data_IF_729165505830
#
_entry.id   IF_729165505830
#
_cell.length_a   1.000
_cell.length_b   1.000
_cell.length_c   1.000
_cell.angle_alpha   90.00
_cell.angle_beta   90.00
_cell.angle_gamma   90.00
#
_symmetry.space_group_name_H-M   'P 1'
#
loop_
_entity.id
_entity.type
_entity.pdbx_description
1 polymer ?
#
# COMPACT_ATOMS: atom_id res chain seq x y z
N UNK A 1 -31.67 9.32 -1.32
CA UNK A 1 -30.61 9.92 -1.89
C UNK A 1 -29.40 9.90 -0.71
N UNK A 2 -28.43 9.20 -1.51
CA UNK A 2 -27.09 9.37 -0.76
C UNK A 2 -26.30 10.43 -0.78
N UNK A 3 -26.09 11.14 -0.47
CA UNK A 3 -25.02 12.23 0.10
C UNK A 3 -24.11 12.14 -0.69
N UNK A 4 -22.89 12.93 -1.60
CA UNK A 4 -21.74 12.70 -1.92
C UNK A 4 -20.85 12.76 -0.85
N UNK A 5 -21.03 13.12 0.16
CA UNK A 5 -20.19 13.53 1.31
C UNK A 5 -20.00 12.06 2.04
N UNK A 6 -20.82 11.07 2.17
CA UNK A 6 -21.35 9.52 2.60
C UNK A 6 -20.31 8.59 1.56
N UNK A 7 -20.40 8.71 0.40
CA UNK A 7 -19.37 8.07 -0.80
C UNK A 7 -18.18 8.49 -0.56
N UNK A 8 -17.87 9.80 -0.30
CA UNK A 8 -15.99 10.27 0.01
C UNK A 8 -15.76 9.63 1.51
N UNK A 9 -16.30 9.67 2.22
CA UNK A 9 -16.56 9.01 3.69
C UNK A 9 -16.11 7.35 3.72
N UNK A 10 -16.75 6.88 2.44
CA UNK A 10 -16.75 4.99 2.50
C UNK A 10 -15.70 4.97 1.85
N UNK A 11 -15.45 6.04 0.91
CA UNK A 11 -14.36 5.71 -0.24
C UNK A 11 -12.73 5.36 0.64
N UNK A 12 -12.79 6.94 1.91
CA UNK A 12 -11.79 7.14 2.62
C UNK A 12 -11.22 5.94 3.71
N UNK A 13 -12.92 5.75 4.39
CA UNK A 13 -12.70 3.81 5.33
C UNK A 13 -12.38 2.72 4.29
N UNK A 14 -12.82 2.61 3.50
CA UNK A 14 -12.10 1.23 2.27
C UNK A 14 -10.26 1.61 1.86
N UNK A 15 -10.37 2.53 1.51
CA UNK A 15 -8.62 2.39 1.10
C UNK A 15 -7.87 2.92 2.20
N UNK A 16 -7.89 3.20 3.29
CA UNK A 16 -7.37 2.80 5.25
C UNK A 16 -7.02 1.51 5.67
N UNK A 17 -8.69 0.52 5.03
CA UNK A 17 -8.37 -0.66 5.30
C UNK A 17 -7.36 -1.70 4.27
N UNK A 18 -7.79 -1.04 2.90
CA UNK A 18 -6.40 -1.70 2.07
C UNK A 18 -5.18 -1.26 1.80
N UNK A 19 -5.05 -0.29 2.48
CA UNK A 19 -3.76 -0.02 2.93
C UNK A 19 -2.94 -0.70 4.44
N UNK A 20 -3.99 -1.12 5.47
CA UNK A 20 -3.85 -1.87 6.10
C UNK A 20 -3.05 -3.27 5.90
N UNK A 21 -3.58 -3.83 4.81
CA UNK A 21 -4.30 -5.12 4.31
C UNK A 21 -2.77 -5.10 3.53
N UNK A 22 -2.05 -3.95 2.85
CA UNK A 22 -0.98 -4.27 1.53
C UNK A 22 -0.10 -4.13 2.81
N UNK A 23 0.49 -3.32 4.13
CA UNK A 23 1.37 -3.79 4.84
C UNK A 23 1.15 -5.15 5.59
N UNK A 24 0.26 -5.29 5.98
CA UNK A 24 0.13 -6.85 6.46
C UNK A 24 0.39 -7.74 5.27
N UNK A 25 0.01 -7.80 4.25
CA UNK A 25 0.91 -8.73 2.98
C UNK A 25 2.31 -9.08 2.83
N UNK A 26 2.84 -7.87 3.09
CA UNK A 26 4.09 -7.54 3.26
C UNK A 26 4.89 -8.04 3.99
N UNK A 27 4.57 -7.72 5.90
CA UNK A 27 4.73 -8.46 6.86
C UNK A 27 4.63 -9.94 6.65
N UNK A 28 3.76 -10.40 6.40
CA UNK A 28 3.43 -12.01 5.94
C UNK A 28 4.39 -12.38 5.22
N UNK A 29 4.67 -12.15 3.50
CA UNK A 29 5.35 -12.19 2.70
C UNK A 29 7.00 -12.42 3.12
N UNK A 30 7.39 -11.11 3.37
CA UNK A 30 8.85 -10.57 3.64
C UNK A 30 9.15 -10.84 4.86
N UNK A 31 8.56 -10.81 6.05
CA UNK A 31 9.42 -10.57 7.00
C UNK A 31 10.24 -11.53 8.05
N UNK A 32 9.70 -12.92 7.38
CA UNK A 32 10.23 -13.87 7.66
C UNK A 32 11.53 -14.70 6.56
N UNK A 33 12.01 -13.54 5.71
CA UNK A 33 12.98 -13.38 4.41
C UNK A 33 14.06 -12.54 4.84
N UNK A 34 14.05 -12.15 5.56
CA UNK A 34 14.68 -10.60 6.10
C UNK A 34 15.98 -11.23 5.94
N UNK A 35 16.80 -10.79 4.95
CA UNK A 35 18.30 -10.91 4.64
C UNK A 35 18.50 -12.02 3.65
N UNK A 36 17.59 -12.76 3.07
CA UNK A 36 17.40 -13.88 1.89
C UNK A 36 16.85 -13.29 0.69
N UNK A 37 16.70 -12.25 0.45
CA UNK A 37 15.58 -12.27 -1.02
C UNK A 37 15.88 -12.11 -1.83
N UNK A 38 14.89 -13.22 -2.70
CA UNK A 38 15.50 -13.50 -4.03
C UNK A 38 15.14 -12.52 -5.35
N UNK A 39 15.82 -12.42 -5.90
CA UNK A 39 15.56 -11.30 -7.16
C UNK A 39 13.91 -11.52 -7.57
N UNK A 40 13.04 -12.47 -7.41
CA UNK A 40 11.85 -12.79 -7.44
C UNK A 40 10.64 -12.30 -6.32
N UNK A 41 11.88 -12.17 -5.16
CA UNK A 41 11.17 -11.67 -3.97
C UNK A 41 10.73 -10.45 -4.65
N UNK A 42 11.50 -9.39 -4.88
CA UNK A 42 11.95 -8.28 -5.21
C UNK A 42 10.58 -8.05 -6.46
N UNK A 43 10.53 -8.99 -7.32
CA UNK A 43 9.73 -8.83 -8.47
C UNK A 43 8.19 -8.81 -8.20
N UNK A 44 8.07 -9.39 -7.09
CA UNK A 44 6.68 -9.63 -6.26
C UNK A 44 6.14 -9.04 -5.18
N UNK A 45 7.70 -8.01 -4.73
CA UNK A 45 7.37 -6.90 -4.01
C UNK A 45 6.73 -5.59 -4.65
N UNK A 46 7.41 -5.28 -6.06
CA UNK A 46 6.91 -4.69 -6.86
C UNK A 46 5.69 -4.92 -7.89
N UNK A 47 5.60 -5.63 -7.76
CA UNK A 47 4.24 -6.32 -8.82
C UNK A 47 3.45 -5.94 -7.77
N UNK A 48 3.51 -6.35 -6.45
CA UNK A 48 2.22 -5.68 -5.24
C UNK A 48 1.97 -4.17 -5.65
N UNK A 49 3.21 -3.55 -5.36
CA UNK A 49 2.81 -1.88 -5.41
C UNK A 49 2.39 -1.68 -6.54
N UNK A 50 3.07 -1.98 -7.59
CA UNK A 50 2.18 -1.16 -9.26
C UNK A 50 0.74 -1.87 -8.68
N UNK A 51 0.37 -3.05 -8.38
CA UNK A 51 -0.94 -3.48 -9.03
C UNK A 51 -2.05 -2.48 -7.70
N UNK A 52 -1.22 -2.46 -6.51
CA UNK A 52 -1.91 -1.46 -5.41
C UNK A 52 -2.15 -0.19 -6.17
N UNK A 53 -1.13 0.65 -6.52
CA UNK A 53 -1.22 1.63 -6.50
C UNK A 53 -1.73 2.33 -7.93
N UNK A 54 -1.81 0.90 -9.51
CA UNK A 54 -2.78 0.92 -10.23
C UNK A 54 -4.68 0.99 -10.05
N UNK A 55 -4.91 0.23 -8.92
CA UNK A 55 -6.08 0.27 -8.38
C UNK A 55 -6.84 0.88 -7.10
N UNK A 56 -5.60 2.33 -6.75
CA UNK A 56 -6.08 3.31 -5.87
C UNK A 56 -6.38 4.84 -6.74
N UNK A 57 -7.65 4.76 -6.38
CA UNK A 57 -7.94 6.26 -6.77
C UNK A 57 -7.75 7.19 -5.68
N UNK A 58 -6.73 8.01 -5.77
CA UNK A 58 -6.49 9.06 -4.99
C UNK A 58 -7.15 10.22 -4.92
N UNK A 59 -7.49 10.32 -6.07
CA UNK A 59 -7.57 11.48 -6.94
C UNK A 59 -8.83 12.76 -6.59
N UNK A 60 -7.56 13.67 -6.41
CA UNK A 60 -8.78 15.12 -4.99
C UNK A 60 -8.64 15.16 -3.97
N UNK A 61 -8.24 13.94 -3.29
CA UNK A 61 -7.99 13.69 -1.57
C UNK A 61 -6.82 14.14 -1.04
N UNK A 62 -6.33 15.12 -0.91
CA UNK A 62 -4.40 15.31 -0.50
C UNK A 62 -4.68 14.77 1.28
N UNK A 63 -5.95 13.90 1.87
CA UNK A 63 -5.48 13.54 3.12
C UNK A 63 -4.83 12.02 2.95
N UNK A 64 -5.71 11.72 1.99
CA UNK A 64 -5.84 10.16 1.41
C UNK A 64 -4.21 9.87 0.67
N UNK A 65 -4.01 11.35 -0.28
CA UNK A 65 -2.64 10.98 -0.52
C UNK A 65 -1.30 10.91 0.64
N UNK A 66 -1.78 12.36 2.00
CA UNK A 66 -0.77 12.07 2.30
C UNK A 66 -0.17 10.96 3.15
N UNK A 67 -1.33 9.82 3.91
CA UNK A 67 -1.60 9.02 4.01
C UNK A 67 -0.85 7.95 3.19
N UNK A 68 -1.31 7.41 2.23
CA UNK A 68 -0.87 6.56 1.18
C UNK A 68 0.75 6.54 0.92
N UNK A 69 1.32 8.10 1.22
CA UNK A 69 2.49 8.49 0.89
C UNK A 69 3.63 8.05 2.17
N UNK A 70 2.70 7.95 3.19
CA UNK A 70 3.19 7.32 5.12
C UNK A 70 3.60 5.88 4.80
N UNK A 71 2.69 5.45 4.19
CA UNK A 71 2.47 3.78 4.65
C UNK A 71 3.47 3.46 3.36
N UNK A 72 4.14 3.43 2.53
CA UNK A 72 4.62 3.39 1.09
C UNK A 72 6.35 4.03 1.92
N UNK A 73 6.52 5.37 2.53
CA UNK A 73 7.99 5.51 3.04
C UNK A 73 8.01 4.13 4.28
N UNK A 74 6.68 3.62 4.80
CA UNK A 74 7.82 3.01 5.83
C UNK A 74 7.75 1.46 5.21
N UNK A 75 7.16 0.94 4.13
CA UNK A 75 7.58 -0.03 3.09
C UNK A 75 8.32 -0.08 2.91
N UNK A 76 8.67 1.01 2.23
CA UNK A 76 10.23 1.57 1.61
C UNK A 76 11.56 1.42 2.36
N UNK A 77 10.97 1.83 3.77
CA UNK A 77 11.95 1.99 4.72
C UNK A 77 12.36 0.53 5.06
N UNK A 78 11.37 -0.38 5.68
CA UNK A 78 11.39 -1.94 6.72
C UNK A 78 11.95 -2.39 5.26
N UNK A 79 11.41 -2.55 4.09
CA UNK A 79 11.77 -3.55 3.11
C UNK A 79 12.98 -3.19 1.66
N UNK A 80 13.58 -1.94 2.40
CA UNK A 80 14.49 -1.20 1.17
C UNK A 80 15.64 -2.16 0.81
N UNK A 81 15.30 -3.14 0.90
CA UNK A 81 16.54 -4.63 0.16
C UNK A 81 15.97 -5.07 -1.15
N UNK A 82 14.42 -5.09 -0.41
CA UNK A 82 13.49 -5.96 -1.90
C UNK A 82 13.13 -4.74 -2.98
N UNK A 83 12.91 -3.50 -2.35
CA UNK A 83 12.07 -2.65 -3.64
C UNK A 83 13.71 -1.29 -3.94
N UNK A 84 13.34 -1.37 -5.09
CA UNK A 84 14.74 -0.99 -5.97
C UNK A 84 14.06 -0.97 -7.55
#
# INVERSE_FOLDING_TARGET
MMSISKIDETLEENLVIDLEWLKEDFEILFDSKMGNHTEMDKKIANDILDCFLENTDVDGNIGLLNFLDEILDDIEKKYSVLLK
#
